data_IF_871157130163
#
_entry.id   IF_871157130163
#
_cell.length_a   1.000
_cell.length_b   1.000
_cell.length_c   1.000
_cell.angle_alpha   90.00
_cell.angle_beta   90.00
_cell.angle_gamma   90.00
#
_symmetry.space_group_name_H-M   'P 1'
#
loop_
_entity.id
_entity.type
_entity.pdbx_description
1 polymer ?
#
# COMPACT_ATOMS: atom_id res chain seq x y z
N UNK A 1 1.83 28.35 -10.87
CA UNK A 1 2.95 29.36 -10.32
C UNK A 1 3.75 27.91 -9.68
N UNK A 2 3.37 27.08 -8.74
CA UNK A 2 4.60 25.99 -7.80
C UNK A 2 5.18 25.08 -8.82
N UNK A 3 4.16 24.75 -9.73
CA UNK A 3 4.38 23.56 -10.69
C UNK A 3 5.66 24.25 -11.82
N UNK A 4 5.48 25.29 -11.95
CA UNK A 4 6.42 25.89 -12.74
C UNK A 4 7.27 26.03 -12.32
N UNK A 5 7.18 26.68 -10.90
CA UNK A 5 9.25 26.61 -10.42
C UNK A 5 9.55 25.64 -10.20
N UNK A 6 9.38 24.26 -10.17
CA UNK A 6 10.29 23.17 -10.43
C UNK A 6 10.40 22.60 -11.70
N UNK A 7 9.46 22.90 -12.61
CA UNK A 7 9.90 22.42 -13.66
C UNK A 7 9.78 23.49 -14.67
N UNK A 8 10.63 23.53 -16.21
CA UNK A 8 10.80 24.48 -17.76
C UNK A 8 9.71 24.60 -18.05
N UNK A 9 8.71 25.44 -17.53
CA UNK A 9 7.71 25.81 -18.15
C UNK A 9 7.42 27.12 -17.76
N UNK A 10 6.41 28.14 -18.06
CA UNK A 10 6.13 29.48 -17.99
C UNK A 10 4.49 29.43 -17.74
N UNK A 11 4.63 29.47 -16.26
CA UNK A 11 2.76 29.95 -15.83
C UNK A 11 2.06 30.83 -15.90
N UNK A 12 0.46 30.36 -16.61
CA UNK A 12 -0.05 31.34 -17.43
C UNK A 12 -1.31 31.68 -16.72
N UNK A 13 -1.46 32.89 -16.42
CA UNK A 13 -2.74 33.01 -16.05
C UNK A 13 -3.68 32.84 -16.83
N UNK A 14 -5.46 33.31 -16.72
CA UNK A 14 -6.52 32.96 -17.20
C UNK A 14 -6.36 33.77 -18.73
N UNK A 15 -5.88 35.15 -18.13
CA UNK A 15 -6.23 36.34 -19.67
C UNK A 15 -5.09 35.63 -20.77
N UNK A 16 -3.80 35.24 -20.28
CA UNK A 16 -2.72 34.13 -21.07
C UNK A 16 -2.92 32.75 -22.17
N UNK A 17 -4.37 32.13 -21.57
CA UNK A 17 -4.48 31.32 -22.29
C UNK A 17 -4.82 30.73 -23.45
N UNK A 18 -5.52 32.04 -23.88
CA UNK A 18 -6.24 32.43 -25.54
C UNK A 18 -5.13 32.38 -26.24
N UNK A 19 -3.82 33.15 -25.68
CA UNK A 19 -2.37 33.38 -26.53
C UNK A 19 -1.87 32.17 -26.73
N UNK A 20 -1.66 31.74 -25.76
CA UNK A 20 -0.83 29.85 -25.31
C UNK A 20 -1.31 29.03 -26.73
N UNK A 21 -3.00 29.12 -26.75
CA UNK A 21 -3.52 28.15 -27.24
C UNK A 21 -3.60 28.18 -28.76
N UNK A 22 -3.59 29.78 -29.33
CA UNK A 22 -3.43 30.63 -30.30
C UNK A 22 -1.65 29.71 -30.85
N UNK A 23 -0.91 29.59 -30.70
CA UNK A 23 0.72 29.64 -30.43
C UNK A 23 0.74 27.87 -30.21
N UNK A 24 0.41 27.07 -29.77
CA UNK A 24 0.33 25.67 -29.27
C UNK A 24 0.08 25.12 -30.47
N UNK A 25 0.80 23.76 -30.67
CA UNK A 25 0.61 22.82 -32.00
C UNK A 25 0.23 21.69 -31.06
N UNK A 26 -0.39 22.02 -30.14
CA UNK A 26 -1.05 20.82 -28.92
C UNK A 26 -1.43 20.92 -27.34
N UNK A 27 -2.53 20.83 -26.96
CA UNK A 27 -3.05 21.28 -25.86
C UNK A 27 -2.89 19.80 -24.78
N UNK A 28 -2.39 20.27 -23.71
CA UNK A 28 -2.27 18.35 -22.89
C UNK A 28 -3.24 19.25 -21.58
N UNK A 29 -4.14 18.74 -21.01
CA UNK A 29 -4.51 18.53 -19.67
C UNK A 29 -4.30 17.42 -19.01
N UNK A 30 -4.28 17.44 -17.62
CA UNK A 30 -4.04 16.48 -16.65
C UNK A 30 -4.27 17.41 -15.18
N UNK A 31 -5.21 18.17 -15.26
CA UNK A 31 -5.54 18.74 -14.08
C UNK A 31 -5.96 17.65 -13.24
N UNK A 32 -7.19 16.99 -13.43
CA UNK A 32 -7.48 16.23 -12.43
C UNK A 32 -8.67 16.51 -11.52
N UNK A 33 -8.91 17.46 -12.02
CA UNK A 33 -9.62 18.68 -11.06
C UNK A 33 -11.18 18.52 -11.44
N UNK A 34 -11.76 18.04 -12.19
CA UNK A 34 -12.69 17.90 -13.30
C UNK A 34 -12.56 19.31 -14.96
N UNK A 35 -13.71 19.32 -15.59
CA UNK A 35 -13.66 20.09 -16.47
C UNK A 35 -12.78 21.62 -16.27
N UNK A 36 -11.75 21.78 -16.43
CA UNK A 36 -10.40 23.34 -16.43
C UNK A 36 -10.78 23.91 -17.64
N UNK A 37 -11.06 23.50 -19.22
CA UNK A 37 -10.57 23.49 -20.70
C UNK A 37 -12.32 23.99 -21.54
N UNK A 38 -12.71 24.70 -20.91
CA UNK A 38 -13.67 25.27 -22.34
C UNK A 38 -13.59 25.79 -23.45
N UNK A 39 -14.63 25.95 -24.34
CA UNK A 39 -14.60 26.17 -25.70
C UNK A 39 -14.11 27.10 -25.85
N UNK A 40 -14.55 28.20 -24.94
CA UNK A 40 -14.37 29.98 -25.08
C UNK A 40 -12.85 30.23 -25.17
N UNK A 41 -12.13 29.85 -24.28
CA UNK A 41 -10.93 30.28 -24.34
C UNK A 41 -9.90 29.25 -25.67
N UNK A 42 -10.05 27.89 -25.94
CA UNK A 42 -9.84 27.20 -27.42
C UNK A 42 -10.33 28.10 -28.77
N UNK A 43 -11.44 28.64 -28.56
CA UNK A 43 -12.16 29.25 -30.07
C UNK A 43 -11.31 30.67 -29.61
N UNK A 44 -11.08 31.40 -28.56
CA UNK A 44 -10.59 32.58 -28.18
C UNK A 44 -8.93 32.64 -28.96
N UNK A 45 -8.12 31.97 -28.60
CA UNK A 45 -7.32 31.31 -29.02
C UNK A 45 -7.60 31.10 -30.41
N UNK A 46 -7.99 30.37 -31.21
CA UNK A 46 -7.73 29.22 -32.65
C UNK A 46 -9.80 29.48 -33.10
N UNK A 47 -9.96 30.49 -33.70
CA UNK A 47 -10.95 30.44 -33.84
C UNK A 47 -11.59 29.70 -35.08
N UNK A 48 -10.61 28.99 -35.83
CA UNK A 48 -10.60 27.87 -36.96
C UNK A 48 -11.04 26.68 -36.58
N UNK A 49 -11.49 26.81 -35.13
CA UNK A 49 -11.77 25.03 -34.07
C UNK A 49 -13.26 25.00 -34.27
N UNK A 50 -13.58 26.16 -34.76
CA UNK A 50 -15.50 25.88 -34.77
C UNK A 50 -15.73 25.79 -36.61
N UNK A 51 -15.11 25.07 -37.32
CA UNK A 51 -15.32 24.38 -38.81
C UNK A 51 -13.98 23.14 -38.38
N UNK A 52 -14.62 22.10 -39.27
CA UNK A 52 -13.94 20.65 -39.10
C UNK A 52 -12.39 20.43 -39.89
N UNK A 53 -11.65 20.29 -38.71
CA UNK A 53 -10.44 19.80 -38.28
C UNK A 53 -9.67 19.10 -37.45
N UNK A 54 -8.88 18.83 -37.26
CA UNK A 54 -8.02 17.73 -36.04
C UNK A 54 -6.69 18.28 -35.63
N UNK A 55 -7.12 19.26 -34.92
CA UNK A 55 -6.20 19.98 -33.38
C UNK A 55 -6.21 19.14 -32.09
N UNK A 56 -5.06 18.40 -32.34
CA UNK A 56 -5.09 17.41 -31.35
C UNK A 56 -5.18 18.51 -29.92
N UNK A 57 -5.71 17.64 -28.58
CA UNK A 57 -5.85 17.67 -27.04
C UNK A 57 -5.79 16.44 -26.74
N UNK A 58 -4.57 16.51 -25.60
CA UNK A 58 -4.74 14.96 -25.19
C UNK A 58 -4.99 15.58 -23.70
N UNK A 59 -5.59 14.79 -23.75
CA UNK A 59 -6.92 14.93 -22.03
C UNK A 59 -6.04 13.34 -21.56
N UNK A 60 -5.32 13.70 -20.13
CA UNK A 60 -4.58 12.57 -19.10
C UNK A 60 -5.38 12.48 -17.78
N UNK A 61 -6.48 13.22 -17.87
CA UNK A 61 -6.80 13.03 -16.45
C UNK A 61 -8.17 12.32 -16.60
N UNK A 62 -8.42 10.91 -15.54
CA UNK A 62 -9.30 9.99 -15.51
C UNK A 62 -11.06 10.82 -15.29
N UNK A 63 -10.98 12.00 -15.03
CA UNK A 63 -12.61 12.53 -14.95
C UNK A 63 -13.00 13.41 -16.45
N UNK A 64 -12.12 13.14 -16.68
CA UNK A 64 -12.14 14.55 -18.27
C UNK A 64 -11.80 15.90 -18.25
N UNK A 65 -11.14 16.90 -18.40
CA UNK A 65 -10.44 17.91 -18.08
C UNK A 65 -11.32 18.87 -19.11
N UNK A 66 -11.76 18.99 -20.25
CA UNK A 66 -12.56 19.42 -21.08
C UNK A 66 -14.10 19.54 -20.84
N UNK A 67 -14.59 20.42 -20.96
CA UNK A 67 -16.06 20.43 -21.16
C UNK A 67 -16.88 19.91 -22.42
N UNK A 68 -17.59 19.66 -22.17
CA UNK A 68 -18.51 18.95 -23.34
C UNK A 68 -18.81 19.82 -24.89
N UNK A 69 -18.83 21.29 -24.25
CA UNK A 69 -18.86 22.05 -25.32
C UNK A 69 -17.20 22.28 -26.20
N UNK A 70 -16.08 22.36 -25.46
CA UNK A 70 -14.99 22.08 -26.10
C UNK A 70 -14.48 20.68 -26.53
N UNK A 71 -15.39 19.54 -26.32
CA UNK A 71 -15.05 18.27 -27.13
C UNK A 71 -16.25 18.07 -28.17
N UNK A 72 -16.79 18.79 -28.21
CA UNK A 72 -17.76 19.16 -29.12
C UNK A 72 -17.88 19.87 -30.65
N UNK A 73 -16.16 20.54 -30.53
CA UNK A 73 -16.06 21.73 -31.04
C UNK A 73 -15.42 20.78 -32.32
N UNK A 74 -15.78 21.25 -33.68
CA UNK A 74 -15.44 20.28 -35.23
C UNK A 74 -14.15 20.46 -35.38
N UNK A 75 -13.08 21.38 -34.73
CA UNK A 75 -11.80 21.33 -35.53
C UNK A 75 -10.83 20.77 -34.29
N UNK A 76 -11.62 20.36 -32.87
CA UNK A 76 -10.72 19.61 -31.87
C UNK A 76 -11.14 17.78 -31.88
N UNK A 77 -10.17 17.67 -31.95
CA UNK A 77 -9.46 15.97 -31.51
C UNK A 77 -9.18 15.76 -30.71
N UNK A 78 -9.90 14.79 -29.74
CA UNK A 78 -9.58 14.78 -28.26
C UNK A 78 -8.81 13.23 -28.43
N UNK A 79 -7.91 13.18 -27.41
CA UNK A 79 -6.87 11.52 -27.41
C UNK A 79 -7.01 11.59 -25.78
N UNK A 80 -7.59 10.72 -25.31
CA UNK A 80 -7.84 10.01 -23.89
C UNK A 80 -6.99 9.13 -24.11
N UNK A 81 -6.96 8.88 -22.39
CA UNK A 81 -6.33 7.99 -21.98
C UNK A 81 -6.20 6.42 -22.46
N UNK A 82 -7.36 6.14 -23.03
CA UNK A 82 -7.70 5.06 -23.50
C UNK A 82 -7.22 4.47 -24.74
N UNK A 83 -7.07 6.13 -25.43
CA UNK A 83 -6.86 5.72 -26.77
C UNK A 83 -5.04 6.22 -26.90
N UNK A 84 -4.50 6.40 -25.80
CA UNK A 84 -2.88 6.73 -25.07
C UNK A 84 -2.60 4.98 -24.72
N UNK A 85 -3.45 4.41 -24.47
CA UNK A 85 -2.68 2.59 -23.50
C UNK A 85 -2.93 2.28 -24.44
N UNK A 86 -4.35 2.22 -25.55
CA UNK A 86 -4.39 1.22 -26.41
C UNK A 86 -2.94 1.26 -27.49
N UNK A 87 -2.50 2.75 -27.51
CA UNK A 87 -0.76 2.72 -28.05
C UNK A 87 0.30 2.61 -28.11
N UNK A 88 0.17 2.38 -26.51
CA UNK A 88 1.63 2.05 -25.94
C UNK A 88 1.75 0.81 -26.27
N UNK A 89 3.05 0.33 -26.69
CA UNK A 89 4.11 -0.46 -27.36
C UNK A 89 4.06 -1.99 -26.18
N UNK A 90 3.87 -2.67 -26.87
CA UNK A 90 4.63 -4.20 -26.30
C UNK A 90 5.59 -4.09 -25.44
N UNK A 91 6.61 -2.88 -25.68
CA UNK A 91 7.40 -2.67 -24.66
C UNK A 91 7.12 -2.58 -23.13
N UNK A 92 6.38 -2.19 -22.64
CA UNK A 92 5.68 -1.66 -21.59
C UNK A 92 5.03 -3.03 -21.04
N UNK A 93 4.89 -4.15 -21.59
CA UNK A 93 4.49 -5.51 -21.12
C UNK A 93 5.72 -6.27 -20.34
N UNK A 94 6.45 -6.29 -20.42
CA UNK A 94 8.12 -6.72 -19.45
C UNK A 94 7.84 -6.13 -18.14
N UNK A 95 7.79 -4.57 -18.40
CA UNK A 95 7.48 -3.82 -17.57
C UNK A 95 6.62 -3.74 -16.34
N UNK A 96 5.11 -4.19 -17.02
CA UNK A 96 4.10 -4.43 -15.83
C UNK A 96 4.11 -6.08 -15.51
N UNK A 97 4.73 -6.70 -16.67
CA UNK A 97 4.95 -8.21 -16.17
C UNK A 97 5.85 -8.28 -14.50
N UNK A 98 6.85 -7.39 -14.44
CA UNK A 98 8.03 -7.29 -13.52
C UNK A 98 7.30 -6.41 -12.58
N UNK A 99 6.50 -5.66 -12.86
CA UNK A 99 5.63 -4.92 -11.79
C UNK A 99 4.46 -5.68 -11.20
N UNK A 100 4.17 -6.73 -11.89
CA UNK A 100 3.11 -7.53 -11.65
C UNK A 100 3.75 -8.74 -10.26
N UNK A 101 5.01 -9.14 -10.44
CA UNK A 101 5.81 -10.56 -10.18
C UNK A 101 6.13 -9.31 -8.54
N UNK A 102 6.75 -8.07 -8.39
CA UNK A 102 6.86 -7.38 -7.31
C UNK A 102 5.57 -7.36 -6.35
N UNK A 103 4.66 -7.25 -6.99
CA UNK A 103 3.10 -7.30 -6.15
C UNK A 103 2.80 -8.57 -5.92
N UNK A 104 2.85 -9.15 -6.13
CA UNK A 104 2.51 -11.05 -6.39
C UNK A 104 3.12 -11.15 -4.86
N UNK A 105 5.03 -11.18 -4.89
CA UNK A 105 5.74 -11.50 -3.72
C UNK A 105 5.55 -10.53 -2.51
N UNK A 106 4.54 -9.31 -3.09
CA UNK A 106 4.62 -8.50 -1.70
C UNK A 106 3.27 -8.73 -0.86
N UNK A 107 2.39 -9.39 -2.20
CA UNK A 107 0.88 -10.24 -1.33
C UNK A 107 1.20 -11.06 -0.87
N UNK A 108 2.00 -12.16 -1.09
CA UNK A 108 2.44 -13.50 -0.72
C UNK A 108 2.94 -13.22 0.54
N UNK A 109 3.67 -12.25 1.04
CA UNK A 109 4.43 -12.15 2.04
C UNK A 109 3.46 -11.07 2.92
N UNK A 110 3.19 -10.94 2.59
CA UNK A 110 2.01 -9.99 3.68
C UNK A 110 0.84 -10.93 3.89
N UNK A 111 -0.24 -11.93 3.23
CA UNK A 111 -0.58 -12.95 3.40
C UNK A 111 -0.33 -14.47 4.19
N UNK A 112 0.90 -14.34 4.05
CA UNK A 112 2.53 -15.00 5.35
C UNK A 112 2.20 -14.38 6.47
N UNK A 113 2.78 -13.15 6.93
CA UNK A 113 2.49 -12.68 8.10
C UNK A 113 0.95 -12.30 8.62
N UNK A 114 0.43 -12.51 7.87
CA UNK A 114 -0.94 -12.16 8.62
C UNK A 114 -1.48 -13.41 8.71
N UNK A 115 -1.47 -14.75 8.32
CA UNK A 115 -1.24 -15.79 8.72
C UNK A 115 -0.62 -16.26 10.26
N UNK A 116 0.60 -15.85 10.21
CA UNK A 116 1.51 -15.88 11.41
C UNK A 116 0.89 -15.64 12.43
N UNK A 117 -0.02 -14.10 12.61
CA UNK A 117 -0.78 -13.67 13.70
C UNK A 117 -1.72 -14.59 14.45
N UNK A 118 -2.08 -15.55 13.63
CA UNK A 118 -3.04 -16.39 14.30
C UNK A 118 -2.50 -17.66 15.23
N UNK A 119 -1.37 -17.22 14.97
CA UNK A 119 -0.77 -18.21 16.58
C UNK A 119 -0.51 -17.43 17.60
N UNK A 120 -0.57 -16.13 17.39
CA UNK A 120 -0.52 -14.69 18.36
C UNK A 120 -1.09 -14.82 19.86
N UNK A 121 -2.63 -15.39 20.20
CA UNK A 121 -3.28 -15.99 21.04
C UNK A 121 -2.60 -17.02 22.13
N UNK A 122 -2.24 -18.08 21.21
CA UNK A 122 -2.03 -19.52 21.67
C UNK A 122 -0.53 -19.11 21.99
N UNK A 123 -0.05 -18.28 21.68
CA UNK A 123 1.59 -18.32 22.43
C UNK A 123 1.27 -17.31 23.32
N UNK A 124 0.53 -16.44 23.77
CA UNK A 124 0.10 -15.68 24.85
C UNK A 124 -0.34 -16.44 25.68
N UNK A 125 -1.46 -17.58 25.34
CA UNK A 125 -1.46 -18.21 26.41
C UNK A 125 -0.36 -19.46 27.03
N UNK A 126 0.36 -19.88 26.10
CA UNK A 126 1.33 -21.07 26.44
C UNK A 126 2.32 -20.12 27.61
N UNK A 127 2.80 -18.62 27.02
CA UNK A 127 3.79 -17.75 27.77
C UNK A 127 2.98 -17.18 29.32
N UNK A 128 1.51 -17.25 29.38
CA UNK A 128 1.49 -16.74 30.20
C UNK A 128 1.09 -18.09 31.11
N UNK A 129 0.81 -19.56 30.62
CA UNK A 129 0.52 -20.41 31.93
C UNK A 129 2.16 -20.72 32.29
N UNK A 130 3.53 -20.90 31.31
CA UNK A 130 4.60 -20.87 31.81
C UNK A 130 5.02 -19.83 33.11
N UNK A 131 4.60 -18.66 32.88
CA UNK A 131 4.86 -17.70 33.72
C UNK A 131 4.13 -17.76 35.25
N UNK A 132 3.16 -18.19 35.50
CA UNK A 132 2.13 -18.85 36.30
C UNK A 132 3.04 -20.01 36.96
N UNK A 133 3.56 -20.87 36.37
CA UNK A 133 4.38 -22.24 37.00
C UNK A 133 5.48 -21.46 37.36
N UNK A 134 6.65 -20.27 36.36
CA UNK A 134 7.73 -19.42 37.59
C UNK A 134 7.65 -19.15 38.28
N UNK A 135 5.84 -17.96 38.19
CA UNK A 135 6.04 -17.44 39.82
C UNK A 135 5.59 -18.44 41.15
N UNK A 136 4.81 -18.99 40.88
CA UNK A 136 4.86 -20.10 41.51
C UNK A 136 6.29 -20.90 42.42
N UNK A 137 6.99 -21.42 41.52
CA UNK A 137 8.35 -21.67 42.00
C UNK A 137 9.06 -20.77 42.72
N UNK A 138 9.56 -19.07 41.90
CA UNK A 138 9.73 -17.96 42.88
C UNK A 138 9.54 -17.77 44.37
N UNK A 139 7.94 -18.25 44.58
CA UNK A 139 7.11 -18.06 45.96
C UNK A 139 7.11 -18.94 47.01
N UNK A 140 7.86 -20.48 46.20
CA UNK A 140 7.92 -21.23 46.96
C UNK A 140 9.39 -20.75 48.06
N UNK A 141 10.34 -20.83 47.12
CA UNK A 141 11.86 -20.71 47.52
C UNK A 141 11.46 -19.36 48.31
N UNK A 142 11.27 -18.16 48.09
CA UNK A 142 11.03 -17.24 49.10
C UNK A 142 10.39 -17.31 50.28
N UNK A 143 9.35 -18.66 50.71
CA UNK A 143 9.29 -18.95 52.04
C UNK A 143 10.13 -19.58 52.62
N UNK A 144 11.45 -19.64 52.11
CA UNK A 144 13.10 -20.35 52.84
C UNK A 144 13.89 -20.27 53.00
N UNK A 145 14.59 -19.20 51.82
CA UNK A 145 15.88 -18.45 51.66
C UNK A 145 15.87 -17.23 52.06
N UNK A 146 17.43 -16.38 51.89
CA UNK A 146 17.55 -14.94 51.81
C UNK A 146 16.95 -14.35 50.75
N UNK A 147 17.20 -13.05 50.91
CA UNK A 147 16.04 -12.21 49.25
C UNK A 147 17.36 -12.16 48.27
N UNK A 148 18.38 -12.63 48.36
CA UNK A 148 19.87 -12.05 47.75
C UNK A 148 19.54 -13.74 47.13
N UNK A 149 19.12 -14.70 47.09
CA UNK A 149 19.19 -16.19 46.82
C UNK A 149 18.00 -16.03 45.77
N UNK A 150 16.98 -15.57 46.56
CA UNK A 150 16.22 -15.07 45.80
C UNK A 150 15.83 -14.64 44.20
N UNK A 151 16.52 -13.77 44.38
CA UNK A 151 16.86 -12.69 43.63
C UNK A 151 17.64 -13.60 42.33
N UNK A 152 18.19 -14.24 42.82
CA UNK A 152 19.25 -14.87 41.75
C UNK A 152 18.76 -16.39 41.41
N UNK A 153 17.62 -17.13 41.84
CA UNK A 153 16.75 -17.69 41.35
C UNK A 153 15.40 -17.44 40.65
N UNK A 154 14.93 -16.08 40.76
CA UNK A 154 14.23 -15.64 39.93
C UNK A 154 14.91 -15.26 38.77
N UNK A 155 16.32 -14.95 38.42
CA UNK A 155 16.88 -14.63 37.27
C UNK A 155 17.38 -15.79 36.68
N UNK A 156 17.39 -16.61 37.41
CA UNK A 156 17.84 -18.08 36.65
C UNK A 156 16.31 -18.69 36.00
N UNK A 157 15.29 -18.67 36.97
CA UNK A 157 14.07 -19.46 35.99
C UNK A 157 13.29 -18.17 34.98
N UNK A 158 13.76 -17.19 35.49
CA UNK A 158 12.81 -16.06 34.02
C UNK A 158 14.00 -16.29 32.61
N UNK A 159 14.98 -16.69 32.88
CA UNK A 159 16.03 -16.62 32.20
C UNK A 159 15.72 -18.07 31.38
N UNK A 160 15.47 -19.23 31.90
CA UNK A 160 14.88 -20.80 31.97
C UNK A 160 14.07 -20.63 30.85
N UNK A 161 12.98 -20.24 31.28
CA UNK A 161 11.43 -19.78 30.83
C UNK A 161 11.42 -19.54 29.39
N UNK A 162 12.40 -18.21 29.29
CA UNK A 162 12.51 -17.48 27.95
C UNK A 162 13.13 -18.38 27.15
N UNK A 163 14.17 -18.81 27.40
CA UNK A 163 15.37 -19.76 26.87
C UNK A 163 14.10 -20.88 25.97
N UNK A 164 13.13 -21.66 26.95
CA UNK A 164 12.60 -22.85 26.18
C UNK A 164 11.37 -22.16 25.75
N UNK A 165 10.91 -21.27 25.90
CA UNK A 165 9.61 -20.81 25.38
C UNK A 165 9.92 -20.35 23.88
N UNK A 166 11.43 -19.49 23.34
CA UNK A 166 11.71 -18.94 21.97
C UNK A 166 11.52 -20.15 21.15
N UNK A 167 12.06 -21.49 21.24
CA UNK A 167 11.79 -22.63 19.81
C UNK A 167 10.51 -22.56 19.54
N UNK A 168 9.52 -22.94 20.59
CA UNK A 168 8.02 -23.18 20.39
C UNK A 168 7.36 -21.54 20.14
N UNK A 169 7.83 -20.25 20.21
CA UNK A 169 7.79 -19.34 19.84
C UNK A 169 7.64 -19.17 18.36
N UNK A 170 8.82 -19.38 18.04
CA UNK A 170 9.45 -19.37 16.70
C UNK A 170 8.80 -20.33 15.60
N UNK A 171 8.64 -21.85 15.83
CA UNK A 171 7.96 -23.02 15.54
C UNK A 171 6.10 -22.76 15.40
N UNK A 172 5.51 -22.18 15.87
CA UNK A 172 3.98 -21.34 16.61
C UNK A 172 4.28 -20.80 15.52
N UNK A 173 4.43 -19.42 14.99
CA UNK A 173 4.89 -18.87 14.22
C UNK A 173 5.39 -19.22 12.63
N UNK A 174 5.78 -20.44 12.54
CA UNK A 174 6.32 -20.57 11.35
C UNK A 174 5.04 -21.94 11.29
N UNK A 175 4.06 -22.82 11.76
CA UNK A 175 3.70 -23.38 11.49
C UNK A 175 2.01 -22.84 10.79
N UNK A 176 2.10 -21.52 11.81
CA UNK A 176 0.68 -20.37 11.41
C UNK A 176 1.37 -19.61 9.89
N UNK A 177 2.54 -19.41 9.84
CA UNK A 177 2.50 -18.77 8.31
C UNK A 177 2.53 -19.70 7.07
N UNK A 178 2.95 -20.98 7.48
CA UNK A 178 2.72 -22.72 7.04
C UNK A 178 1.23 -22.85 6.35
N UNK A 179 -0.05 -22.02 7.11
CA UNK A 179 -1.43 -22.42 7.32
C UNK A 179 -1.70 -23.61 8.15
N UNK A 180 -0.65 -23.92 9.10
CA UNK A 180 -0.78 -25.54 10.08
C UNK A 180 -0.86 -24.71 11.03
N UNK A 181 -1.28 -24.10 11.55
CA UNK A 181 -1.89 -23.58 12.75
C UNK A 181 -2.04 -24.52 13.87
N UNK A 182 -3.24 -25.08 13.36
CA UNK A 182 -4.11 -26.17 14.38
C UNK A 182 -2.68 -27.57 14.80
N UNK A 183 -1.74 -27.62 14.11
CA UNK A 183 -0.96 -28.72 14.87
C UNK A 183 0.22 -27.59 16.14
N UNK A 184 -0.05 -26.51 15.96
CA UNK A 184 0.34 -25.67 17.34
C UNK A 184 -0.37 -25.98 18.29
N UNK A 185 -1.83 -25.40 18.36
CA UNK A 185 -2.57 -25.40 18.98
C UNK A 185 -3.01 -26.70 19.90
N UNK A 186 -3.26 -28.14 18.71
CA UNK A 186 -3.31 -29.36 19.42
C UNK A 186 -1.96 -29.55 20.14
N UNK A 187 -0.78 -29.36 19.82
CA UNK A 187 0.47 -29.28 20.63
C UNK A 187 0.53 -28.84 21.89
N UNK A 188 -0.28 -27.27 22.47
CA UNK A 188 -0.41 -26.63 23.33
C UNK A 188 -1.34 -27.65 24.03
N UNK A 189 -2.61 -28.22 23.60
CA UNK A 189 -3.35 -29.31 24.79
C UNK A 189 -2.64 -29.99 25.49
N UNK A 190 -1.25 -30.84 24.48
CA UNK A 190 -1.19 -31.93 25.78
C UNK A 190 -0.06 -31.48 26.13
N UNK A 191 0.08 -29.81 26.76
CA UNK A 191 0.41 -29.06 27.63
C UNK A 191 -0.43 -28.98 28.56
N UNK A 192 -1.95 -28.99 28.38
CA UNK A 192 -2.79 -28.84 29.32
C UNK A 192 -3.31 -26.72 28.92
N UNK A 193 -2.79 -26.48 28.02
CA UNK A 193 -3.27 -25.09 27.55
C UNK A 193 -4.34 -25.24 26.74
N UNK A 194 -5.71 -24.34 27.45
CA UNK A 194 -6.59 -24.42 26.34
C UNK A 194 -6.56 -22.61 25.32
N UNK A 195 -6.50 -22.50 24.30
CA UNK A 195 -6.65 -21.18 24.05
C UNK A 195 -8.00 -20.89 23.38
N UNK A 196 -8.67 -19.81 23.58
CA UNK A 196 -10.00 -19.43 23.18
C UNK A 196 -9.79 -19.70 21.81
N UNK A 197 -11.04 -19.37 20.72
CA UNK A 197 -10.53 -19.58 19.30
C UNK A 197 -11.10 -18.54 18.49
#
# INVERSE_FOLDING_TARGET
ERFAAHHDVVPLDDDGLAGAVAEAELVVTCSGNGAVLGAGPLLAGRPELAAPGAFPVLDLSLGGDLTEEARALPGVRVIGLEEVRDRADETQREVIEQAQQVVDEGVARHLAKERSRGADPAIAAMRAEVGVLVDREIARVRARESEEVCAAVERSLRHLAGVMLHTPTVRGNQLAEEGRGEEFFAALTLLGIEVDR
#
